data_IF_304646588394
#
_entry.id   IF_304646588394
#
_cell.length_a   1.000
_cell.length_b   1.000
_cell.length_c   1.000
_cell.angle_alpha   90.00
_cell.angle_beta   90.00
_cell.angle_gamma   90.00
#
_symmetry.space_group_name_H-M   'P 1'
#
loop_
_entity.id
_entity.type
_entity.pdbx_description
1 polymer ?
#
# COMPACT_ATOMS: atom_id res chain seq x y z
N UNK A 1 -13.00 -17.14 25.21
CA UNK A 1 -14.06 -16.27 24.23
C UNK A 1 -13.20 -14.83 23.82
N UNK A 2 -12.60 -14.83 22.38
CA UNK A 2 -12.21 -14.02 21.94
C UNK A 2 -13.50 -12.78 21.59
N UNK A 3 -13.13 -11.33 22.35
CA UNK A 3 -14.08 -10.41 22.36
C UNK A 3 -14.28 -9.69 21.07
N UNK A 4 -14.91 -9.60 20.20
CA UNK A 4 -15.04 -9.43 19.00
C UNK A 4 -14.25 -8.12 18.63
N UNK A 5 -13.90 -6.99 19.49
CA UNK A 5 -12.92 -6.19 19.83
C UNK A 5 -11.81 -6.21 19.81
N UNK A 6 -11.34 -7.39 20.40
CA UNK A 6 -10.01 -7.50 20.31
C UNK A 6 -9.44 -7.86 18.94
N UNK A 7 -10.24 -9.01 18.62
CA UNK A 7 -9.82 -9.36 16.75
C UNK A 7 -9.71 -8.44 16.00
N UNK A 8 -11.06 -7.18 15.80
CA UNK A 8 -11.32 -6.06 15.63
C UNK A 8 -9.39 -5.60 15.63
N UNK A 9 -8.54 -5.35 16.53
CA UNK A 9 -7.70 -4.12 17.25
C UNK A 9 -6.82 -5.18 16.93
N UNK A 10 -7.00 -6.10 17.02
CA UNK A 10 -5.68 -6.96 16.35
C UNK A 10 -5.31 -7.04 14.37
N UNK A 11 -6.38 -7.13 13.93
CA UNK A 11 -6.92 -6.58 12.38
C UNK A 11 -5.86 -5.33 12.01
N UNK A 12 -6.65 -4.26 12.93
CA UNK A 12 -6.07 -2.81 12.36
C UNK A 12 -4.60 -2.59 12.63
N UNK A 13 -4.01 -3.34 13.90
CA UNK A 13 -2.64 -3.11 14.15
C UNK A 13 -1.73 -3.96 13.01
N UNK A 14 -2.33 -4.70 12.83
CA UNK A 14 -1.75 -5.65 11.45
C UNK A 14 -1.72 -4.85 9.94
N UNK A 15 -2.78 -4.11 9.73
CA UNK A 15 -3.29 -3.14 8.86
C UNK A 15 -2.35 -2.26 8.68
N UNK A 16 -1.92 -1.49 10.10
CA UNK A 16 -1.38 -0.62 10.24
C UNK A 16 0.38 -1.10 10.54
N UNK A 17 0.82 -1.97 10.16
CA UNK A 17 2.15 -2.79 10.38
C UNK A 17 3.05 -2.60 11.49
N UNK A 18 1.78 -2.44 12.65
CA UNK A 18 2.10 -2.36 13.88
C UNK A 18 2.44 -3.90 14.35
N UNK A 19 3.64 -3.51 15.09
CA UNK A 19 4.29 -5.52 15.98
C UNK A 19 3.32 -5.09 17.35
N UNK A 20 2.91 -6.15 17.58
CA UNK A 20 1.93 -6.57 19.17
C UNK A 20 2.23 -7.88 19.31
N UNK A 21 2.51 -7.70 20.61
CA UNK A 21 2.82 -9.14 21.26
C UNK A 21 1.20 -9.55 22.15
N UNK A 22 1.11 -10.76 22.19
CA UNK A 22 -0.20 -11.44 22.87
C UNK A 22 -1.67 -12.34 21.19
N UNK A 23 -2.42 -12.89 21.62
CA UNK A 23 -3.21 -13.71 21.02
C UNK A 23 -4.51 -13.06 21.18
N UNK A 24 -4.81 -12.70 19.91
CA UNK A 24 -6.29 -11.74 19.80
C UNK A 24 -7.48 -12.91 20.70
N UNK A 25 -7.22 -14.17 20.55
CA UNK A 25 -8.21 -14.98 20.82
C UNK A 25 -8.46 -14.51 22.09
N UNK A 26 -7.81 -14.56 22.92
CA UNK A 26 -7.28 -14.52 24.25
C UNK A 26 -7.74 -12.96 25.03
N UNK A 27 -8.18 -11.84 24.13
CA UNK A 27 -7.94 -10.44 24.17
C UNK A 27 -7.11 -9.91 24.94
N UNK A 28 -5.94 -10.47 25.11
CA UNK A 28 -4.78 -9.94 25.37
C UNK A 28 -3.59 -9.28 24.80
N UNK A 29 -3.54 -8.16 23.92
CA UNK A 29 -2.66 -7.12 23.11
C UNK A 29 -2.01 -6.13 23.85
N UNK A 30 -0.22 -6.56 23.49
CA UNK A 30 0.18 -5.80 24.82
C UNK A 30 0.92 -5.09 23.30
N UNK A 31 0.86 -4.02 23.63
CA UNK A 31 2.00 -2.79 22.10
C UNK A 31 2.69 -2.29 22.98
N UNK A 32 4.28 -2.14 22.23
CA UNK A 32 4.89 -1.39 22.36
C UNK A 32 5.18 -0.01 22.82
N UNK A 33 5.22 0.66 23.72
CA UNK A 33 4.92 2.16 23.89
C UNK A 33 5.36 2.92 23.01
N UNK A 34 7.32 2.54 22.74
CA UNK A 34 8.18 3.17 21.71
C UNK A 34 7.67 3.15 19.97
N UNK A 35 7.16 1.97 20.28
CA UNK A 35 6.82 1.95 18.69
C UNK A 35 5.31 2.41 18.61
N UNK A 36 4.42 2.37 19.45
CA UNK A 36 3.47 3.31 19.23
C UNK A 36 3.89 4.48 18.76
N UNK A 37 4.65 5.18 19.75
CA UNK A 37 5.39 7.10 19.67
C UNK A 37 5.80 7.05 18.37
N UNK A 38 6.67 5.90 17.76
CA UNK A 38 7.54 6.01 16.85
C UNK A 38 6.27 6.61 15.38
N UNK A 39 4.94 5.63 16.00
CA UNK A 39 4.33 5.46 14.84
C UNK A 39 3.28 6.56 14.46
N UNK A 40 3.11 7.19 15.31
CA UNK A 40 2.13 8.36 16.19
C UNK A 40 3.08 9.40 16.06
N UNK A 41 4.49 9.41 15.20
CA UNK A 41 4.80 10.54 15.36
C UNK A 41 4.92 10.60 13.97
N UNK A 42 4.54 11.34 13.17
CA UNK A 42 4.99 12.05 11.72
C UNK A 42 6.22 12.19 12.13
N UNK A 43 7.45 11.87 10.94
CA UNK A 43 8.40 12.75 11.02
C UNK A 43 8.72 14.38 10.35
N UNK A 44 8.36 14.86 11.54
CA UNK A 44 8.02 16.17 11.03
C UNK A 44 9.73 16.94 11.11
N UNK A 45 10.45 15.82 10.98
CA UNK A 45 12.16 16.74 10.24
C UNK A 45 11.88 16.39 8.86
N UNK A 46 11.53 17.67 8.07
CA UNK A 46 12.09 17.97 6.69
C UNK A 46 12.44 16.67 6.18
N UNK A 47 11.51 15.88 5.28
CA UNK A 47 11.04 14.94 4.30
C UNK A 47 12.60 15.28 3.38
N UNK A 48 13.91 14.19 3.55
CA UNK A 48 13.97 14.12 2.04
C UNK A 48 13.14 12.93 1.04
N UNK A 49 12.97 13.68 0.27
CA UNK A 49 11.92 12.92 -0.52
C UNK A 49 13.15 11.25 -1.15
N UNK A 50 12.77 10.99 -0.29
CA UNK A 50 13.52 9.54 -0.30
C UNK A 50 12.97 8.30 -0.14
N UNK A 51 12.82 7.62 -0.65
CA UNK A 51 11.91 6.44 -0.91
C UNK A 51 11.28 5.86 -2.07
N UNK A 52 10.14 6.65 -2.44
CA UNK A 52 10.09 6.64 -3.89
C UNK A 52 10.82 6.93 -4.57
N UNK A 53 11.93 5.86 -5.66
CA UNK A 53 12.26 6.63 -6.97
C UNK A 53 10.64 7.02 -7.70
N UNK A 54 11.08 8.52 -8.24
CA UNK A 54 9.67 8.20 -8.74
C UNK A 54 9.14 6.68 -9.80
N UNK A 55 8.66 5.92 -8.93
CA UNK A 55 8.26 4.86 -9.89
C UNK A 55 7.71 5.77 -11.29
N UNK A 56 8.38 5.68 -12.62
CA UNK A 56 8.36 6.46 -13.30
C UNK A 56 6.55 6.82 -13.91
N UNK A 57 5.83 7.46 -13.50
CA UNK A 57 4.31 7.26 -13.25
C UNK A 57 4.21 8.12 -15.18
N UNK A 58 5.23 9.50 -15.13
CA UNK A 58 5.27 10.16 -16.55
C UNK A 58 5.69 8.72 -17.38
N UNK A 59 7.20 7.87 -17.38
CA UNK A 59 7.15 6.68 -18.24
C UNK A 59 6.12 5.38 -18.24
N UNK A 60 5.81 5.54 -17.19
CA UNK A 60 4.20 4.20 -17.11
C UNK A 60 2.72 5.05 -18.10
N UNK A 61 3.07 6.17 -18.04
CA UNK A 61 1.76 6.45 -18.98
C UNK A 61 2.16 7.01 -19.79
N UNK A 62 3.20 7.74 -20.57
CA UNK A 62 4.09 7.29 -21.46
C UNK A 62 3.65 5.84 -22.65
N UNK A 63 4.38 4.91 -21.68
CA UNK A 63 4.27 3.42 -21.83
C UNK A 63 3.21 2.94 -22.47
N UNK A 64 1.61 3.70 -21.32
CA UNK A 64 0.17 3.23 -21.38
C UNK A 64 0.17 3.85 -22.55
N UNK A 65 0.04 5.63 -22.59
CA UNK A 65 -0.37 6.08 -23.99
C UNK A 65 -0.16 5.33 -25.89
N UNK A 66 1.55 5.29 -25.43
CA UNK A 66 1.80 4.22 -26.94
C UNK A 66 1.05 3.07 -26.88
N UNK A 67 0.82 1.70 -25.80
CA UNK A 67 0.43 1.02 -25.79
C UNK A 67 -1.16 1.09 -26.45
N UNK A 68 -2.34 2.35 -25.94
CA UNK A 68 -3.34 2.46 -26.32
C UNK A 68 -3.41 2.50 -27.89
N UNK A 69 -2.42 3.77 -28.32
CA UNK A 69 -2.17 4.32 -29.67
C UNK A 69 -1.99 3.23 -30.48
N UNK A 70 -0.75 2.36 -30.18
CA UNK A 70 -0.48 0.73 -30.87
C UNK A 70 -1.94 -0.06 -31.12
N UNK A 71 -2.74 -0.16 -29.87
CA UNK A 71 -4.02 -0.81 -29.90
C UNK A 71 -5.15 -0.22 -31.09
N UNK A 72 -5.30 1.06 -30.64
CA UNK A 72 -6.25 1.76 -31.78
C UNK A 72 -5.78 1.71 -32.94
N UNK A 73 -4.66 1.26 -33.46
CA UNK A 73 -3.86 1.83 -34.94
C UNK A 73 -4.29 0.59 -35.23
N UNK A 74 -4.11 -1.01 -34.20
CA UNK A 74 -4.37 -2.28 -34.96
C UNK A 74 -5.75 -2.62 -35.26
N UNK A 75 -6.61 -1.96 -34.08
CA UNK A 75 -8.19 -1.88 -34.36
C UNK A 75 -8.62 -1.12 -36.37
N UNK A 76 -7.80 -0.44 -36.03
CA UNK A 76 -7.64 1.00 -37.51
C UNK A 76 -7.73 -0.18 -39.00
N UNK A 77 -6.48 -0.97 -38.55
CA UNK A 77 -5.92 -1.78 -39.48
C UNK A 77 -6.42 -2.76 -39.72
N UNK A 78 -7.21 -3.88 -38.37
CA UNK A 78 -7.77 -4.77 -38.43
C UNK A 78 -8.73 -5.23 -38.96
N UNK A 79 -8.55 -4.98 -40.38
CA UNK A 79 -9.78 -5.71 -41.49
C UNK A 79 -9.15 -5.82 -42.80
N UNK A 80 -7.35 -5.74 -43.00
CA UNK A 80 -6.72 -5.42 -44.47
C UNK A 80 -5.90 -6.89 -44.43
N UNK A 81 -6.10 -7.96 -44.28
CA UNK A 81 -5.97 -9.44 -44.43
C UNK A 81 -6.85 -10.06 -45.05
N UNK A 82 -6.67 -9.90 -46.77
CA UNK A 82 -7.69 -10.37 -47.41
C UNK A 82 -6.95 -11.91 -47.73
#
# INVERSE_FOLDING_TARGET
>A
MATRVSQKIGALLRRLGLPYQGNESYGKIRIYGLTAKRWLQPKLETAPRFGAQPTNFNLSEALLGKKITDQQRNIRTGNLSL
#
